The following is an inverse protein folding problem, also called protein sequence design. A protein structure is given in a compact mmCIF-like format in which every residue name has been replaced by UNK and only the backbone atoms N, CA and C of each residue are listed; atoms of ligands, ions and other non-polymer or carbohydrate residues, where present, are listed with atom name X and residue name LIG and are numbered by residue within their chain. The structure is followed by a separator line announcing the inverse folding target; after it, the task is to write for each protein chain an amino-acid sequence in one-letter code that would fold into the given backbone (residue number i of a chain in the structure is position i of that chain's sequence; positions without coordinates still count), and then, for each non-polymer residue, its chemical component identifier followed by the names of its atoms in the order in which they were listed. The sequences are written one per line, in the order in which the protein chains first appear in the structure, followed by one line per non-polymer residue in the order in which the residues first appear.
data_IF_856963604768
#
_entry.id   IF_856963604768
#
_cell.length_a   1.000
_cell.length_b   1.000
_cell.length_c   1.000
_cell.angle_alpha   90.00
_cell.angle_beta   90.00
_cell.angle_gamma   90.00
#
_symmetry.space_group_name_H-M   'P 1'
#
loop_
_entity.id
_entity.type
_entity.pdbx_description
1 polymer ?
#
# COMPACT_ATOMS: atom_id res chain seq x y z
N UNK A 1 17.46 7.37 0.75
CA UNK A 1 17.70 7.58 1.72
C UNK A 1 16.51 7.05 2.36
N UNK A 2 14.94 7.39 2.34
CA UNK A 2 14.58 7.38 2.96
C UNK A 2 13.64 5.65 2.85
N UNK A 3 14.34 4.99 1.58
CA UNK A 3 13.98 3.52 1.74
C UNK A 3 14.74 2.57 3.05
N UNK A 4 15.68 2.49 3.42
CA UNK A 4 16.31 1.42 4.24
C UNK A 4 15.90 1.88 5.83
N UNK A 5 15.31 3.00 5.91
CA UNK A 5 14.67 3.69 7.35
C UNK A 5 13.12 2.89 7.63
N UNK A 6 12.28 2.87 6.14
CA UNK A 6 11.28 1.94 5.99
C UNK A 6 11.15 0.59 6.81
N UNK A 7 12.26 -0.07 6.43
CA UNK A 7 12.29 -1.37 6.30
C UNK A 7 12.76 -1.84 8.02
N UNK A 8 13.08 -0.91 8.66
CA UNK A 8 13.70 -1.28 10.17
C UNK A 8 12.66 -0.78 11.47
N UNK A 9 11.97 0.46 10.79
CA UNK A 9 10.16 0.80 11.23
C UNK A 9 9.25 -0.04 11.65
N UNK A 10 8.62 -1.32 10.74
CA UNK A 10 8.17 -2.14 10.73
C UNK A 10 8.45 -3.59 11.40
N UNK A 11 9.77 -3.22 12.69
CA UNK A 11 10.15 -4.81 13.04
C UNK A 11 9.19 -4.42 14.43
N UNK A 12 8.95 -3.56 14.76
CA UNK A 12 9.02 -3.19 16.02
C UNK A 12 7.32 -2.62 16.33
N UNK A 13 6.23 -2.98 16.77
CA UNK A 13 5.58 -2.54 17.43
C UNK A 13 4.47 -2.83 18.44
N UNK A 14 4.45 -1.81 19.17
CA UNK A 14 3.22 -2.03 20.29
C UNK A 14 1.64 -1.51 20.34
N UNK A 15 1.48 -2.61 20.62
CA UNK A 15 -0.15 -2.69 20.58
C UNK A 15 -0.85 -1.96 21.73
N UNK A 16 -1.82 -0.81 21.86
CA UNK A 16 -2.34 -0.42 22.81
C UNK A 16 -3.97 -0.92 22.91
N UNK A 17 -4.05 -1.94 24.00
CA UNK A 17 -5.17 -2.39 24.21
C UNK A 17 -6.10 -1.47 24.66
N UNK A 18 -5.97 -0.22 25.30
CA UNK A 18 -7.51 0.60 25.58
C UNK A 18 -7.68 1.43 24.19
N UNK A 19 -7.12 1.91 23.77
CA UNK A 19 -6.92 2.43 22.27
C UNK A 19 -7.19 1.88 21.09
N UNK A 20 -6.69 0.38 21.08
CA UNK A 20 -7.03 -0.62 20.25
C UNK A 20 -5.73 -0.34 19.30
N UNK A 21 -5.00 0.58 19.10
CA UNK A 21 -4.23 1.09 18.22
C UNK A 21 -2.77 0.37 18.33
N UNK A 22 -1.79 0.67 16.83
CA UNK A 22 -0.75 -0.16 16.96
C UNK A 22 0.14 0.85 16.70
N UNK A 23 1.41 1.26 17.42
CA UNK A 23 2.38 2.20 17.09
C UNK A 23 3.55 1.66 16.75
N UNK A 24 4.42 2.55 16.12
CA UNK A 24 6.09 2.11 15.97
C UNK A 24 6.47 2.29 17.49
N UNK A 25 7.29 1.72 17.40
CA UNK A 25 8.75 1.77 18.38
C UNK A 25 9.90 2.34 17.31
N UNK A 26 10.12 3.79 17.84
CA UNK A 26 11.48 4.48 16.87
C UNK A 26 12.55 4.08 18.23
N UNK A 27 13.43 4.32 18.22
CA UNK A 27 14.71 4.32 18.62
C UNK A 27 15.04 3.46 19.26
N UNK A 28 14.61 2.44 19.83
CA UNK A 28 15.20 1.19 20.24
C UNK A 28 15.29 0.04 19.49
N UNK A 29 15.98 -1.23 19.73
CA UNK A 29 16.12 -2.47 18.84
C UNK A 29 16.27 -3.49 19.95
N UNK A 30 15.54 -4.03 20.52
CA UNK A 30 15.47 -4.79 21.48
C UNK A 30 16.58 -6.22 21.46
N UNK A 31 16.61 -6.52 19.88
CA UNK A 31 17.60 -7.77 19.09
C UNK A 31 19.17 -7.26 18.60
N UNK A 32 18.85 -6.12 18.70
CA UNK A 32 20.18 -5.75 18.48
C UNK A 32 21.28 -4.99 19.45
N UNK A 33 22.06 -4.82 20.18
CA UNK A 33 23.29 -3.86 21.23
C UNK A 33 22.28 -3.90 22.29
N UNK A 34 21.17 -4.28 22.87
CA UNK A 34 20.61 -4.33 24.17
C UNK A 34 21.19 -5.85 24.56
N UNK A 35 21.93 -5.40 26.25
CA UNK A 35 22.28 -6.83 26.86
C UNK A 35 20.58 -7.32 27.41
N UNK A 36 21.06 -8.44 27.18
CA UNK A 36 19.65 -9.53 27.98
C UNK A 36 19.72 -10.43 28.56
N UNK A 37 19.04 -10.79 29.63
CA UNK A 37 19.67 -12.01 30.25
C UNK A 37 18.63 -12.60 30.43
N UNK A 38 18.61 -14.22 30.11
CA UNK A 38 17.80 -15.00 30.97
C UNK A 38 17.84 -15.05 32.71
N UNK A 39 16.14 -14.54 33.02
CA UNK A 39 16.42 -14.77 34.82
C UNK A 39 15.68 -16.18 35.50
N UNK A 40 15.11 -16.91 34.66
CA UNK A 40 14.73 -18.19 34.61
C UNK A 40 14.16 -18.23 33.50
N UNK A 41 13.54 -19.80 33.28
CA UNK A 41 13.17 -20.22 32.00
C UNK A 41 12.42 -19.88 31.24
N UNK A 42 12.49 -19.18 29.97
CA UNK A 42 11.39 -18.37 29.37
C UNK A 42 11.19 -17.03 29.84
N UNK A 43 12.17 -16.54 30.62
CA UNK A 43 12.05 -14.81 31.25
C UNK A 43 13.20 -14.68 31.01
N UNK A 44 13.22 -13.11 29.89
CA UNK A 44 14.35 -12.99 29.35
C UNK A 44 14.31 -10.98 29.89
N UNK A 45 15.11 -10.74 30.66
CA UNK A 45 15.36 -9.44 31.13
C UNK A 45 16.26 -8.50 30.20
N UNK A 46 15.64 -7.62 29.21
CA UNK A 46 16.59 -6.74 28.74
C UNK A 46 16.81 -5.33 29.37
N UNK A 47 18.30 -4.25 29.27
CA UNK A 47 18.00 -3.17 29.47
C UNK A 47 17.77 -2.50 28.34
N UNK A 48 16.58 -1.29 28.68
CA UNK A 48 16.52 -0.67 27.81
C UNK A 48 17.18 1.39 28.14
N UNK A 49 16.89 1.83 26.86
CA UNK A 49 17.23 3.00 27.13
C UNK A 49 16.53 3.62 27.92
N UNK A 50 17.16 4.84 28.80
CA UNK A 50 16.38 5.67 29.26
C UNK A 50 14.92 6.32 28.82
N UNK A 51 14.89 6.46 28.07
CA UNK A 51 14.26 7.54 26.95
C UNK A 51 13.00 6.07 26.40
N UNK A 52 13.04 4.59 26.45
CA UNK A 52 11.93 3.81 26.02
C UNK A 52 11.55 3.18 26.96
N UNK A 53 10.28 3.89 27.75
CA UNK A 53 9.61 2.55 27.99
C UNK A 53 8.51 2.05 27.62
N UNK A 54 8.02 0.92 27.20
CA UNK A 54 6.76 0.26 26.84
C UNK A 54 5.49 1.03 27.85
N UNK A 55 4.16 1.14 27.11
CA UNK A 55 3.27 1.05 28.42
C UNK A 55 2.99 0.22 28.62
N UNK A 56 3.02 -0.17 30.22
CA UNK A 56 2.17 -1.21 30.94
C UNK A 56 0.98 -1.71 30.76
N UNK A 57 0.96 -2.65 30.44
CA UNK A 57 0.00 -3.25 29.93
C UNK A 57 -0.57 -3.90 28.35
N UNK A 58 0.41 -3.15 27.55
CA UNK A 58 0.34 -3.11 26.32
C UNK A 58 1.10 -4.36 25.90
N UNK A 59 0.95 -4.44 24.78
CA UNK A 59 1.77 -5.68 23.77
C UNK A 59 2.80 -5.28 23.20
N UNK A 60 4.24 -5.67 23.24
CA UNK A 60 5.35 -5.35 22.20
C UNK A 60 5.59 -6.54 20.96
N UNK A 61 5.35 -6.50 20.03
CA UNK A 61 5.41 -7.35 18.56
C UNK A 61 7.47 -6.66 18.39
N UNK A 62 8.12 -7.89 18.43
CA UNK A 62 9.14 -7.97 17.75
C UNK A 62 9.20 -8.92 16.70
N UNK A 63 9.93 -7.90 15.47
CA UNK A 63 10.01 -9.43 14.19
C UNK A 63 11.62 -9.45 13.97
N UNK A 64 12.11 -10.17 14.20
CA UNK A 64 13.71 -10.86 14.12
C UNK A 64 13.63 -10.82 12.34
N UNK A 65 13.48 -11.34 11.99
CA UNK A 65 13.48 -11.92 9.94
C UNK A 65 12.53 -10.96 9.34
N UNK A 66 13.04 -10.81 8.03
CA UNK A 66 12.84 -10.39 7.22
C UNK A 66 11.67 -11.15 6.43
N UNK A 67 10.53 -11.00 5.40
CA UNK A 67 9.54 -11.98 5.03
C UNK A 67 9.57 -13.16 3.92
N UNK A 68 10.81 -13.66 4.90
CA UNK A 68 11.79 -15.24 3.92
C UNK A 68 9.94 -16.48 3.95
N UNK A 69 9.08 -16.32 4.51
CA UNK A 69 7.64 -17.15 4.85
C UNK A 69 7.13 -16.47 3.59
N UNK A 70 5.98 -17.50 3.75
CA UNK A 70 4.61 -16.76 3.45
C UNK A 70 3.33 -17.51 3.71
N UNK A 71 2.32 -17.07 4.00
CA UNK A 71 0.94 -17.75 4.63
C UNK A 71 0.56 -18.91 3.31
N UNK A 72 0.35 -18.46 2.14
CA UNK A 72 -0.16 -18.83 1.04
C UNK A 72 0.44 -18.23 -0.42
N UNK A 73 1.27 -19.41 -1.22
CA UNK A 73 1.26 -18.55 -2.63
C UNK A 73 0.92 -18.74 -3.62
N UNK A 74 0.24 -18.13 -4.48
CA UNK A 74 -0.35 -18.24 -5.72
C UNK A 74 0.48 -17.68 -6.48
N UNK A 75 0.86 -18.69 -7.75
CA UNK A 75 1.81 -18.02 -8.63
C UNK A 75 1.83 -18.84 -9.85
N UNK A 76 1.88 -18.18 -11.06
CA UNK A 76 1.24 -17.88 -12.26
C UNK A 76 0.05 -18.86 -12.57
N UNK A 77 -1.23 -18.47 -11.91
CA UNK A 77 -2.06 -19.75 -11.46
C UNK A 77 -3.35 -18.67 -12.04
N UNK A 78 -4.46 -19.69 -12.21
CA UNK A 78 -5.21 -18.82 -13.00
C UNK A 78 -6.86 -19.46 -12.60
N UNK A 79 -7.84 -18.62 -12.15
CA UNK A 79 -9.45 -18.44 -11.81
C UNK A 79 -9.38 -19.43 -10.30
N UNK A 80 -8.43 -18.22 -9.15
CA UNK A 80 -8.14 -19.26 -7.69
C UNK A 80 -9.47 -18.76 -7.03
N UNK A 81 -10.14 -19.26 -6.39
CA UNK A 81 -11.06 -19.07 -5.40
C UNK A 81 -10.84 -19.63 -3.94
N UNK A 82 -10.59 -18.60 -3.26
CA UNK A 82 -10.20 -19.09 -1.88
C UNK A 82 -11.74 -18.71 -0.83
N UNK A 83 -12.39 -19.40 -0.80
CA UNK A 83 -13.66 -19.09 0.23
C UNK A 83 -14.17 -19.96 1.40
N UNK A 84 -14.71 -19.39 2.36
CA UNK A 84 -14.75 -19.58 3.96
C UNK A 84 -13.08 -20.37 4.58
N UNK A 85 -12.15 -19.42 3.78
CA UNK A 85 -10.64 -19.52 4.13
C UNK A 85 -10.63 -19.21 6.31
N UNK A 86 -9.71 -20.05 6.84
CA UNK A 86 -9.27 -18.99 8.27
C UNK A 86 -7.39 -19.31 8.20
N UNK A 87 -6.88 -17.82 8.46
CA UNK A 87 -5.57 -17.87 8.29
C UNK A 87 -5.66 -17.75 9.99
N UNK A 88 -4.52 -17.45 10.63
CA UNK A 88 -4.26 -17.19 12.18
C UNK A 88 -2.97 -16.72 12.14
N UNK A 89 -1.85 -17.33 11.66
CA UNK A 89 -1.09 -17.12 11.63
C UNK A 89 -0.28 -17.26 10.57
N UNK A 90 0.91 -15.80 9.82
CA UNK A 90 1.53 -16.15 8.80
C UNK A 90 3.07 -15.78 8.88
N UNK A 91 3.86 -16.11 9.18
CA UNK A 91 5.42 -16.13 9.59
C UNK A 91 5.74 -14.73 8.69
N UNK A 92 5.82 -14.42 7.27
CA UNK A 92 6.34 -13.45 7.08
C UNK A 92 4.78 -12.32 6.28
N UNK A 93 4.72 -12.14 5.05
CA UNK A 93 3.48 -12.40 3.84
C UNK A 93 2.26 -13.18 4.84
N UNK A 94 1.26 -12.73 4.30
CA UNK A 94 0.23 -13.41 4.21
C UNK A 94 -0.22 -14.99 3.21
N UNK A 95 -1.34 -13.51 2.23
CA UNK A 95 -1.48 -14.08 0.81
C UNK A 95 -0.92 -13.67 -0.53
N UNK A 96 -0.16 -14.49 -0.62
CA UNK A 96 0.71 -13.53 -1.86
C UNK A 96 -0.29 -14.45 -3.28
N UNK A 97 -0.51 -13.39 -4.15
CA UNK A 97 -0.57 -13.96 -5.59
C UNK A 97 0.39 -13.28 -6.64
N UNK A 98 1.23 -13.97 -7.54
CA UNK A 98 2.47 -13.34 -8.32
C UNK A 98 2.02 -13.74 -9.57
N UNK A 99 1.75 -13.07 -10.42
CA UNK A 99 1.39 -13.25 -11.65
C UNK A 99 0.76 -14.40 -12.40
N UNK A 100 -0.43 -14.20 -12.03
CA UNK A 100 -1.71 -14.67 -11.57
C UNK A 100 -2.90 -14.38 -12.39
N UNK A 101 -4.16 -15.23 -13.17
CA UNK A 101 -5.11 -14.52 -12.71
C UNK A 101 -6.81 -14.76 -12.52
N UNK A 102 -7.40 -13.54 -12.78
CA UNK A 102 -8.83 -13.58 -11.85
C UNK A 102 -8.28 -14.76 -10.57
N UNK A 103 -8.13 -13.63 -9.40
CA UNK A 103 -8.16 -14.35 -7.97
C UNK A 103 -9.33 -13.65 -7.00
N UNK A 104 -10.03 -14.18 -6.48
CA UNK A 104 -11.08 -14.09 -5.74
C UNK A 104 -11.09 -14.88 -4.26
N UNK A 105 -11.21 -14.04 -3.22
CA UNK A 105 -11.11 -13.89 -1.60
C UNK A 105 -12.43 -13.67 -1.00
N UNK A 106 -12.96 -14.87 -0.71
CA UNK A 106 -14.35 -14.35 0.03
C UNK A 106 -14.56 -15.05 1.55
N UNK A 107 -15.40 -14.55 2.13
CA UNK A 107 -16.21 -14.67 2.99
C UNK A 107 -15.17 -15.47 4.22
N UNK A 108 -13.71 -15.10 4.49
CA UNK A 108 -12.59 -15.12 4.45
C UNK A 108 -11.77 -14.73 5.98
N UNK A 109 -11.16 -15.33 6.96
CA UNK A 109 -11.01 -14.43 7.87
C UNK A 109 -9.54 -15.14 8.03
N UNK A 110 -8.78 -13.95 8.15
CA UNK A 110 -7.16 -13.41 8.47
C UNK A 110 -6.67 -12.47 9.68
N UNK A 111 -7.20 -13.34 10.72
CA UNK A 111 -6.82 -12.60 11.96
C UNK A 111 -6.26 -13.85 13.25
N UNK A 112 -5.40 -13.29 14.08
CA UNK A 112 -5.07 -14.09 15.37
C UNK A 112 -6.40 -14.95 15.96
N UNK A 113 -6.15 -16.45 15.99
CA UNK A 113 -7.12 -17.14 16.97
C UNK A 113 -7.32 -16.14 18.27
N UNK A 114 -8.09 -16.49 18.83
CA UNK A 114 -8.62 -15.85 19.98
C UNK A 114 -7.97 -16.13 21.08
N UNK A 115 -7.49 -17.77 21.14
CA UNK A 115 -7.12 -18.03 22.46
C UNK A 115 -5.51 -18.46 22.45
N UNK A 116 -5.12 -17.70 20.91
CA UNK A 116 -3.51 -17.93 21.23
C UNK A 116 -2.76 -16.49 21.71
N UNK A 117 -3.56 -15.73 22.10
CA UNK A 117 -3.43 -14.73 22.40
C UNK A 117 -2.09 -13.57 21.68
N UNK A 118 -2.77 -13.56 20.88
CA UNK A 118 -1.44 -13.30 19.85
C UNK A 118 -2.41 -12.18 19.42
N UNK A 119 -1.34 -10.99 18.65
CA UNK A 119 -2.24 -9.68 18.35
C UNK A 119 -2.45 -9.94 16.91
N UNK A 120 -1.13 -10.36 15.94
CA UNK A 120 -0.75 -10.54 14.68
C UNK A 120 -1.23 -11.54 14.11
N UNK A 121 -2.23 -11.81 12.39
CA UNK A 121 -1.84 -13.40 11.59
C UNK A 121 -1.11 -13.16 10.87
N UNK A 122 -0.21 -11.73 10.57
CA UNK A 122 0.57 -11.83 9.33
C UNK A 122 1.58 -10.66 9.59
N UNK A 123 3.10 -11.13 9.80
CA UNK A 123 3.96 -10.47 9.68
C UNK A 123 4.55 -9.25 9.02
N UNK A 124 4.36 -9.33 7.81
CA UNK A 124 3.90 -8.50 6.81
C UNK A 124 2.42 -8.17 6.17
N UNK A 125 2.39 -7.80 4.83
CA UNK A 125 1.30 -7.89 4.62
C UNK A 125 0.31 -8.89 4.49
N UNK A 126 -1.23 -8.76 4.48
CA UNK A 126 -2.35 -10.16 4.94
C UNK A 126 -2.49 -10.30 3.92
N UNK A 127 -2.67 -9.76 2.26
CA UNK A 127 -2.91 -10.17 1.30
C UNK A 127 -2.26 -8.75 0.25
N UNK A 128 -1.03 -9.34 -0.76
CA UNK A 128 -0.42 -9.49 -1.65
C UNK A 128 -0.61 -9.56 -2.92
N UNK A 129 -1.05 -8.66 -4.20
CA UNK A 129 -1.27 -9.11 -5.51
C UNK A 129 -0.24 -8.19 -7.11
N UNK A 130 0.75 -8.84 -6.73
CA UNK A 130 2.03 -8.49 -7.39
C UNK A 130 1.73 -8.66 -9.08
N UNK A 131 1.97 -7.69 -9.88
CA UNK A 131 1.70 -8.56 -11.26
C UNK A 131 0.43 -8.98 -12.05
N UNK A 132 -0.36 -9.56 -10.89
CA UNK A 132 -1.62 -10.18 -11.32
C UNK A 132 -2.33 -9.33 -12.81
N UNK A 133 -3.25 -10.09 -13.32
CA UNK A 133 -4.06 -9.77 -14.23
C UNK A 133 -5.62 -10.49 -14.02
N UNK A 134 -6.23 -9.54 -15.13
CA UNK A 134 -7.68 -10.34 -15.39
C UNK A 134 -7.95 -9.57 -13.73
N UNK A 135 -8.77 -9.94 -12.81
CA UNK A 135 -9.39 -9.51 -11.76
C UNK A 135 -9.05 -9.76 -10.42
N UNK A 136 -8.96 -9.29 -9.40
CA UNK A 136 -9.31 -9.26 -7.97
C UNK A 136 -10.17 -9.01 -7.30
N UNK A 137 -10.59 -10.17 -6.55
CA UNK A 137 -12.05 -9.49 -5.89
C UNK A 137 -11.69 -9.93 -3.87
N UNK A 138 -11.67 -8.73 -3.52
CA UNK A 138 -11.73 -9.62 -2.05
C UNK A 138 -12.92 -9.42 -1.38
N UNK A 139 -14.10 -10.20 -1.11
CA UNK A 139 -15.32 -9.81 -0.63
C UNK A 139 -15.55 -10.52 0.98
N UNK A 140 -16.65 -9.50 1.29
CA UNK A 140 -16.99 -10.45 2.25
C UNK A 140 -15.92 -11.06 3.74
N UNK A 141 -14.57 -10.13 3.60
CA UNK A 141 -13.79 -10.48 4.17
C UNK A 141 -13.71 -10.15 5.78
N UNK A 142 -12.91 -10.36 6.39
CA UNK A 142 -12.61 -10.56 8.09
C UNK A 142 -11.24 -9.75 7.92
N UNK A 143 -10.42 -9.06 8.16
CA UNK A 143 -8.61 -8.91 8.23
C UNK A 143 -8.53 -8.11 9.23
N UNK A 144 -7.68 -8.65 10.06
CA UNK A 144 -6.97 -8.25 11.32
C UNK A 144 -5.47 -8.72 11.62
N UNK A 145 -4.85 -7.88 12.00
CA UNK A 145 -3.48 -8.12 12.99
C UNK A 145 -2.39 -8.42 11.54
N UNK A 146 -1.87 -7.22 10.64
CA UNK A 146 -1.03 -7.44 9.84
C UNK A 146 0.09 -6.70 10.72
N UNK A 147 1.00 -6.37 10.33
CA UNK A 147 2.66 -5.37 10.76
C UNK A 147 2.88 -4.71 8.87
N UNK A 148 2.03 -4.94 8.68
CA UNK A 148 2.19 -4.06 6.88
C UNK A 148 0.52 -4.06 6.41
N UNK A 149 0.71 -3.77 5.01
CA UNK A 149 -0.70 -3.65 4.52
C UNK A 149 -1.68 -4.85 4.67
N UNK A 150 -3.02 -4.39 4.93
CA UNK A 150 -3.80 -5.17 4.42
C UNK A 150 -4.48 -5.77 3.08
N UNK A 151 -4.17 -5.13 2.17
CA UNK A 151 -4.13 -5.58 1.02
C UNK A 151 -3.21 -4.59 0.45
N UNK A 152 -2.61 -5.17 -0.35
CA UNK A 152 -1.71 -4.33 -1.53
C UNK A 152 -1.89 -5.04 -3.06
N UNK A 153 -2.08 -4.24 -3.97
CA UNK A 153 -2.20 -4.43 -5.57
C UNK A 153 -1.51 -3.70 -6.36
N UNK A 154 0.03 -4.35 -6.88
CA UNK A 154 0.25 -3.48 -7.99
C UNK A 154 0.81 -4.16 -9.19
N UNK A 155 1.34 -3.39 -9.98
CA UNK A 155 2.08 -3.85 -10.99
C UNK A 155 3.21 -3.57 -10.83
N UNK A 156 4.40 -3.63 -11.92
CA UNK A 156 5.72 -3.75 -11.74
C UNK A 156 6.00 -2.60 -12.71
N UNK A 157 6.85 -2.02 -12.17
CA UNK A 157 8.42 -1.39 -12.67
C UNK A 157 9.86 -1.83 -12.87
N UNK A 158 10.96 -1.81 -13.70
CA UNK A 158 11.87 -1.87 -13.79
C UNK A 158 12.47 -0.96 -14.45
N UNK A 159 13.75 -0.30 -13.27
CA UNK A 159 14.18 0.44 -13.75
C UNK A 159 15.56 0.18 -15.11
N UNK A 160 15.13 1.02 -16.79
CA UNK A 160 16.26 0.70 -17.66
C UNK A 160 17.78 1.16 -16.87
N UNK A 161 18.31 -0.04 -16.88
CA UNK A 161 20.31 0.52 -16.81
C UNK A 161 20.60 0.34 -17.86
N UNK A 162 20.70 -0.29 -18.83
CA UNK A 162 21.39 -0.30 -19.83
C UNK A 162 21.06 -0.13 -21.72
N UNK A 163 21.11 0.65 -22.59
CA UNK A 163 20.44 0.46 -24.10
C UNK A 163 21.20 -0.40 -24.84
N UNK A 164 20.92 -1.75 -25.09
CA UNK A 164 21.70 -2.68 -25.76
C UNK A 164 21.72 -2.33 -27.53
N UNK A 165 20.92 -1.67 -27.98
CA UNK A 165 20.35 -1.21 -29.11
C UNK A 165 19.00 -0.30 -29.41
N UNK A 166 18.76 0.12 -30.83
CA UNK A 166 17.03 0.61 -30.63
C UNK A 166 15.96 0.07 -29.85
N UNK A 167 15.96 -1.01 -30.12
CA UNK A 167 14.92 -2.34 -29.68
C UNK A 167 15.04 -2.56 -28.26
N UNK A 168 17.03 -2.50 -27.86
CA UNK A 168 16.40 -3.39 -27.13
C UNK A 168 17.41 -2.43 -25.55
N UNK A 169 16.50 -3.11 -24.37
CA UNK A 169 17.15 -2.30 -22.74
C UNK A 169 17.29 -3.89 -22.03
N UNK A 170 18.74 -3.55 -21.13
CA UNK A 170 18.60 -4.04 -19.84
C UNK A 170 17.90 -3.27 -18.87
N UNK A 171 16.82 -4.22 -18.41
CA UNK A 171 16.37 -4.21 -17.12
C UNK A 171 16.32 -4.39 -15.84
N UNK A 172 16.54 -3.91 -14.51
CA UNK A 172 16.80 -4.06 -13.51
C UNK A 172 15.59 -3.65 -12.18
N UNK A 173 15.88 -4.76 -11.22
CA UNK A 173 14.90 -4.89 -10.47
C UNK A 173 15.76 -3.63 -9.44
N UNK A 174 15.23 -2.51 -8.86
CA UNK A 174 16.00 -1.89 -8.16
C UNK A 174 16.20 -2.30 -6.13
N UNK A 175 15.26 -2.90 -6.21
CA UNK A 175 14.54 -3.33 -4.56
C UNK A 175 15.23 -3.82 -4.30
N UNK A 176 15.38 -4.14 -3.30
CA UNK A 176 16.54 -5.56 -2.71
C UNK A 176 15.68 -6.24 -2.15
N UNK A 177 14.40 -6.25 -1.99
CA UNK A 177 13.30 -7.37 -1.43
C UNK A 177 12.50 -8.08 -3.28
N UNK A 178 12.58 -7.37 -4.37
CA UNK A 178 11.76 -7.42 -5.38
C UNK A 178 12.80 -7.81 -6.49
N UNK A 179 13.08 -8.87 -6.12
CA UNK A 179 13.21 -10.08 -7.58
C UNK A 179 13.74 -11.30 -7.59
N UNK A 180 13.84 -11.63 -8.64
CA UNK A 180 13.92 -13.09 -9.01
C UNK A 180 12.63 -14.04 -9.26
N UNK A 181 12.06 -13.29 -10.18
CA UNK A 181 11.02 -13.08 -10.49
C UNK A 181 10.78 -13.11 -12.21
N UNK A 182 10.58 -13.09 -13.76
CA UNK A 182 9.84 -12.45 -14.77
C UNK A 182 8.78 -11.75 -14.78
N UNK A 183 9.35 -10.52 -14.97
CA UNK A 183 8.47 -9.75 -14.89
C UNK A 183 7.80 -9.20 -16.73
N UNK A 184 8.80 -9.55 -17.49
CA UNK A 184 7.71 -9.77 -18.87
C UNK A 184 7.84 -10.81 -19.83
N UNK A 185 6.98 -11.24 -20.32
CA UNK A 185 6.87 -11.92 -21.37
C UNK A 185 6.81 -11.56 -22.42
N UNK A 186 6.57 -12.11 -23.83
CA UNK A 186 6.33 -12.53 -24.98
C UNK A 186 5.22 -12.19 -25.52
N UNK A 187 5.05 -11.33 -26.12
CA UNK A 187 3.68 -10.44 -26.16
C UNK A 187 3.14 -9.49 -25.17
N UNK A 188 3.78 -8.96 -24.11
CA UNK A 188 3.28 -7.91 -23.24
C UNK A 188 3.12 -7.01 -23.64
N UNK A 189 2.17 -6.13 -23.38
CA UNK A 189 2.14 -4.73 -23.43
C UNK A 189 2.69 -3.82 -22.50
N UNK A 190 3.91 -3.13 -22.65
CA UNK A 190 4.78 -2.13 -21.75
C UNK A 190 4.48 -0.81 -22.21
N UNK A 191 4.57 -0.17 -21.40
CA UNK A 191 5.03 1.63 -21.01
C UNK A 191 6.38 2.04 -20.50
N UNK A 192 7.17 2.90 -21.07
CA UNK A 192 8.09 3.58 -21.16
C UNK A 192 7.43 4.96 -20.18
N UNK A 193 7.71 4.87 -18.98
CA UNK A 193 7.75 5.59 -17.94
C UNK A 193 9.15 6.51 -17.69
N UNK A 194 8.31 7.86 -17.47
CA UNK A 194 9.38 9.12 -16.95
C UNK A 194 9.35 9.09 -15.37
N UNK A 195 10.24 8.98 -14.92
CA UNK A 195 10.52 8.17 -13.21
C UNK A 195 10.32 9.61 -12.12
N UNK A 196 10.69 10.69 -13.15
CA UNK A 196 10.18 12.49 -12.48
C UNK A 196 8.91 12.87 -12.57
N UNK A 197 7.94 12.46 -13.69
CA UNK A 197 6.96 13.02 -13.83
C UNK A 197 5.66 11.83 -13.64
N UNK A 198 6.17 10.66 -13.59
CA UNK A 198 5.51 9.27 -13.35
C UNK A 198 4.53 9.69 -15.08
N UNK A 199 4.61 9.77 -15.66
CA UNK A 199 3.72 9.74 -17.28
C UNK A 199 4.31 8.78 -18.07
N UNK A 200 3.57 8.04 -18.35
CA UNK A 200 3.22 7.11 -19.19
C UNK A 200 3.91 7.65 -21.05
N UNK A 201 5.03 8.07 -21.18
CA UNK A 201 5.41 8.98 -22.93
C UNK A 201 4.81 8.04 -23.77
N UNK A 202 5.40 6.65 -23.92
CA UNK A 202 5.47 5.64 -24.95
C UNK A 202 5.26 4.62 -24.88
N UNK A 203 4.70 3.56 -25.81
CA UNK A 203 4.03 2.21 -25.09
C UNK A 203 4.88 1.38 -26.57
N UNK A 204 5.44 -0.22 -26.12
CA UNK A 204 5.73 -1.12 -26.88
C UNK A 204 5.11 -2.10 -26.13
N UNK A 205 5.17 -3.28 -27.58
CA UNK A 205 4.85 -5.24 -27.13
C UNK A 205 6.37 -5.78 -27.06
N UNK A 206 6.47 -6.34 -26.15
CA UNK A 206 7.69 -7.33 -25.31
C UNK A 206 7.53 -8.32 -26.74
N UNK A 207 8.69 -7.89 -27.55
CA UNK A 207 9.64 -9.30 -29.12
C UNK A 207 10.00 -10.56 -28.25
N UNK A 208 11.48 -10.38 -26.97
CA UNK A 208 11.59 -11.48 -26.60
C UNK A 208 11.91 -10.96 -25.14
N UNK A 209 12.59 -11.74 -24.16
CA UNK A 209 12.54 -11.78 -22.83
C UNK A 209 13.85 -13.16 -23.07
N UNK A 210 15.37 -11.92 -22.33
CA UNK A 210 16.39 -13.06 -22.06
C UNK A 210 16.75 -12.84 -20.49
N UNK A 211 16.90 -13.90 -19.68
CA UNK A 211 17.92 -13.45 -18.74
C UNK A 211 19.14 -13.27 -18.44
N UNK A 212 19.79 -11.45 -17.86
CA UNK A 212 20.99 -11.86 -17.46
C UNK A 212 21.59 -12.16 -16.28
N UNK A 213 21.03 -11.78 -15.39
CA UNK A 213 21.19 -12.14 -13.73
C UNK A 213 19.94 -11.81 -12.97
N UNK A 214 19.83 -12.45 -12.15
CA UNK A 214 18.85 -13.14 -10.46
C UNK A 214 17.81 -11.52 -10.72
N UNK A 215 18.60 -10.33 -11.17
CA UNK A 215 18.16 -8.93 -10.94
C UNK A 215 18.09 -8.27 -12.24
N UNK A 216 18.15 -8.57 -13.32
CA UNK A 216 18.51 -8.02 -15.03
C UNK A 216 18.04 -9.17 -15.78
N UNK A 217 17.00 -8.68 -16.90
CA UNK A 217 16.33 -9.02 -17.88
C UNK A 217 16.72 -8.48 -18.92
N UNK A 218 16.97 -9.00 -20.46
CA UNK A 218 17.31 -7.90 -21.45
C UNK A 218 16.12 -8.23 -22.02
N UNK A 219 15.15 -6.88 -22.77
CA UNK A 219 13.71 -7.24 -22.81
C UNK A 219 14.16 -6.28 -24.20
N UNK A 220 13.70 -6.71 -25.43
CA UNK A 220 13.69 -6.24 -26.79
C UNK A 220 12.59 -5.93 -26.73
N UNK A 221 12.00 -4.94 -28.01
CA UNK A 221 10.48 -4.42 -28.00
C UNK A 221 9.88 -4.24 -29.57
N UNK A 222 9.15 -4.23 -30.03
CA UNK A 222 8.28 -3.68 -31.41
C UNK A 222 8.70 -2.13 -31.62
N UNK A 223 8.59 -1.44 -30.81
CA UNK A 223 9.11 -0.24 -31.33
C UNK A 223 10.57 0.42 -30.29
N UNK A 224 10.78 1.12 -31.06
CA UNK A 224 12.42 1.65 -30.72
C UNK A 224 11.90 2.60 -29.31
N UNK A 225 13.06 2.30 -28.31
CA UNK A 225 13.43 2.78 -27.22
C UNK A 225 13.37 4.35 -27.06
N UNK A 226 12.31 4.95 -26.62
CA UNK A 226 12.71 6.42 -26.39
C UNK A 226 13.69 7.61 -26.97
N UNK A 227 13.52 8.07 -27.15
CA UNK A 227 15.47 9.42 -26.81
C UNK A 227 15.38 9.48 -25.48
N UNK A 228 13.83 10.31 -25.15
CA UNK A 228 13.61 10.85 -23.81
C UNK A 228 14.34 9.76 -22.92
N UNK A 229 14.04 8.64 -22.63
CA UNK A 229 14.45 7.76 -21.67
C UNK A 229 15.78 7.58 -21.21
N UNK A 230 15.81 8.00 -19.90
CA UNK A 230 17.43 8.64 -19.21
C UNK A 230 17.56 6.70 -18.05
N UNK A 231 18.67 6.35 -18.82
CA UNK A 231 19.38 5.48 -18.17
C UNK A 231 19.51 5.43 -16.44
N UNK A 232 19.19 4.60 -15.58
CA UNK A 232 19.39 4.23 -14.11
C UNK A 232 18.18 5.53 -13.39
N UNK A 233 17.19 6.15 -14.12
CA UNK A 233 16.32 6.92 -13.51
C UNK A 233 14.90 6.34 -14.33
N UNK A 234 14.96 5.88 -15.75
CA UNK A 234 13.17 5.97 -16.41
C UNK A 234 13.11 4.67 -15.93
N UNK A 235 11.49 4.19 -15.92
CA UNK A 235 11.09 2.67 -15.96
C UNK A 235 10.44 2.58 -17.37
N UNK A 236 10.25 1.09 -17.00
CA UNK A 236 9.16 0.31 -18.13
C UNK A 236 8.22 -0.33 -17.54
N UNK A 237 6.75 -0.36 -17.06
CA UNK A 237 5.67 -0.61 -16.40
C UNK A 237 5.23 -1.69 -17.57
N UNK A 238 4.99 -3.37 -17.26
CA UNK A 238 4.26 -4.37 -17.73
C UNK A 238 2.55 -3.84 -17.42
N UNK A 239 2.44 -3.36 -18.31
CA UNK A 239 0.91 -3.06 -18.78
C UNK A 239 -0.36 -4.75 -18.95
N UNK A 240 0.68 -5.24 -19.46
CA UNK A 240 -0.44 -6.49 -19.39
C UNK A 240 -0.93 -7.18 -17.77
N UNK A 241 0.14 -6.97 -17.01
CA UNK A 241 -0.17 -7.54 -15.40
C UNK A 241 -0.57 -6.85 -14.60
N UNK A 242 -1.63 -6.07 -15.18
CA UNK A 242 -2.11 -5.06 -13.88
C UNK A 242 -3.75 -5.44 -13.78
N UNK A 243 -4.37 -6.15 -12.65
CA UNK A 243 -5.75 -6.22 -12.56
C UNK A 243 -6.90 -5.45 -12.65
N UNK A 244 -8.01 -5.21 -12.56
CA UNK A 244 -9.00 -5.12 -12.24
C UNK A 244 -9.11 -5.05 -10.81
N UNK A 245 -9.29 -4.50 -10.25
CA UNK A 245 -9.91 -4.56 -8.74
C UNK A 245 -10.81 -4.16 -7.91
N UNK A 246 -11.67 -5.58 -7.04
CA UNK A 246 -13.41 -5.20 -6.42
C UNK A 246 -12.62 -5.62 -5.10
N UNK A 247 -13.12 -4.25 -4.22
CA UNK A 247 -12.96 -4.63 -2.83
C UNK A 247 -13.97 -4.13 -1.81
N UNK A 248 -15.29 -5.82 -1.29
CA UNK A 248 -16.71 -5.33 -1.15
C UNK A 248 -16.79 -5.61 -0.08
N UNK A 249 -17.93 -4.98 1.17
CA UNK A 249 -18.27 -5.87 2.27
C UNK A 249 -17.34 -6.33 3.28
N UNK A 250 -16.13 -5.79 3.02
CA UNK A 250 -15.13 -6.36 4.30
C UNK A 250 -14.98 -5.35 5.57
N UNK A 251 -14.54 -6.11 6.43
CA UNK A 251 -13.49 -5.36 7.75
C UNK A 251 -12.55 -5.37 8.08
N UNK A 252 -12.03 -4.52 8.11
CA UNK A 252 -10.43 -3.96 7.96
C UNK A 252 -9.97 -3.25 9.66
N UNK A 253 -8.98 -3.87 10.12
CA UNK A 253 -8.47 -3.16 11.39
C UNK A 253 -7.16 -4.27 11.66
N UNK A 254 -6.63 -3.54 13.23
CA UNK A 254 -5.20 -3.64 13.66
C UNK A 254 -4.34 -3.72 12.71
N UNK A 255 -3.90 -2.82 11.84
CA UNK A 255 -2.80 -2.45 10.83
C UNK A 255 -2.01 -1.03 11.41
N UNK A 256 -0.35 -1.44 11.78
CA UNK A 256 0.04 -0.46 11.70
C UNK A 256 0.38 0.70 10.29
N UNK A 257 -0.11 0.06 9.66
CA UNK A 257 0.13 0.92 8.02
C UNK A 257 -1.32 1.65 7.31
N UNK A 258 -1.32 0.91 6.05
CA UNK A 258 -2.48 0.87 5.36
C UNK A 258 -3.50 0.38 5.27
N UNK A 259 -4.53 0.38 5.44
CA UNK A 259 -6.00 -0.79 5.19
C UNK A 259 -6.21 -1.37 3.41
N UNK A 260 -5.98 -0.33 2.55
CA UNK A 260 -5.83 -1.16 0.90
C UNK A 260 -4.44 -0.17 0.27
N UNK A 261 -3.96 -0.63 -0.28
CA UNK A 261 -2.93 0.37 -1.15
C UNK A 261 -3.44 -0.71 -2.72
N UNK A 262 -3.20 0.55 -3.30
CA UNK A 262 -3.52 0.57 -5.01
C UNK A 262 -3.16 0.87 -6.06
N UNK A 263 -2.91 0.38 -6.73
CA UNK A 263 -2.04 0.95 -7.87
C UNK A 263 -1.92 0.09 -9.23
N UNK A 264 -2.96 0.19 -9.98
CA UNK A 264 -3.12 0.17 -10.81
C UNK A 264 -4.04 0.88 -12.35
N UNK A 265 -4.21 0.35 -13.75
CA UNK A 265 -4.78 1.66 -14.65
C UNK A 265 -5.73 1.44 -14.52
N UNK A 266 -6.22 -0.30 -14.12
CA UNK A 266 -7.40 -0.90 -14.62
C UNK A 266 -8.37 -0.55 -13.56
N UNK A 267 -9.95 -0.40 -13.87
CA UNK A 267 -11.18 -0.44 -13.01
C UNK A 267 -10.92 -0.72 -11.51
N UNK A 268 -10.60 0.32 -10.44
CA UNK A 268 -10.51 -0.32 -8.99
C UNK A 268 -12.02 0.29 -8.02
N UNK A 269 -13.04 -0.52 -7.48
CA UNK A 269 -14.27 -0.51 -6.87
C UNK A 269 -13.76 -1.22 -5.56
N UNK A 270 -13.98 0.27 -4.67
CA UNK A 270 -13.75 -0.13 -3.34
C UNK A 270 -14.95 0.16 -2.37
N UNK A 271 -16.12 -0.80 -1.74
CA UNK A 271 -17.03 -0.37 -1.83
C UNK A 271 -17.86 -1.09 -0.46
N UNK A 272 -18.64 -0.76 0.35
CA UNK A 272 -19.45 -1.12 1.49
C UNK A 272 -18.17 -1.92 2.58
N UNK A 273 -16.79 -0.97 3.01
CA UNK A 273 -16.10 -1.47 3.44
C UNK A 273 -15.84 -0.59 4.98
N UNK A 274 -15.64 -1.43 5.86
CA UNK A 274 -15.29 -0.64 7.04
C UNK A 274 -13.85 -0.92 7.43
N UNK A 275 -12.87 0.73 7.64
CA UNK A 275 -11.99 0.67 8.46
C UNK A 275 -12.00 1.19 9.28
N UNK A 276 -11.89 0.15 10.15
CA UNK A 276 -11.70 0.66 11.69
C UNK A 276 -9.92 0.71 12.43
N UNK A 277 -9.54 1.81 12.58
CA UNK A 277 -8.27 2.04 13.34
C UNK A 277 -7.16 1.50 12.55
N UNK A 278 -7.02 2.26 10.88
CA UNK A 278 -5.37 1.85 10.06
C UNK A 278 -4.74 2.62 10.82
N UNK A 279 -3.74 2.45 11.03
CA UNK A 279 -2.64 3.18 11.91
C UNK A 279 -1.92 4.38 10.57
N UNK A 280 -1.71 3.94 9.19
CA UNK A 280 -1.60 4.96 8.62
C UNK A 280 -2.73 4.87 7.61
N UNK A 281 -2.93 5.75 6.07
CA UNK A 281 -4.14 5.73 5.54
C UNK A 281 -4.82 4.67 5.50
N UNK A 282 -6.34 4.48 5.87
CA UNK A 282 -7.10 3.60 5.43
C UNK A 282 -7.53 3.12 3.79
N UNK A 283 -7.51 4.10 3.00
CA UNK A 283 -6.81 3.70 1.37
C UNK A 283 -5.75 4.27 0.96
N UNK A 284 -4.67 4.19 0.23
CA UNK A 284 -3.82 4.83 -0.20
C UNK A 284 -3.61 4.15 -2.37
N UNK A 285 -3.64 5.71 -2.58
CA UNK A 285 -3.39 5.17 -4.05
C UNK A 285 -2.06 5.92 -4.47
N UNK A 286 -0.96 4.81 -4.40
CA UNK A 286 0.00 5.31 -4.69
C UNK A 286 0.56 5.12 -6.57
N UNK A 287 1.61 4.95 -7.00
CA UNK A 287 3.01 5.04 -8.39
C UNK A 287 4.08 5.09 -7.57
N UNK A 288 5.17 4.02 -7.80
CA UNK A 288 6.14 4.39 -7.81
C UNK A 288 7.72 3.90 -8.33
N UNK A 289 8.39 4.21 -8.79
CA UNK A 289 9.00 4.33 -9.83
C UNK A 289 10.63 4.56 -8.98
N UNK A 290 10.76 4.88 -7.66
CA UNK A 290 12.01 5.09 -7.29
C UNK A 290 12.27 4.23 -5.89
N UNK A 291 11.35 4.00 -5.47
CA UNK A 291 11.15 3.37 -4.11
C UNK A 291 10.96 1.82 -4.28
N UNK A 292 9.70 1.31 -4.12
CA UNK A 292 9.57 -0.09 -4.52
C UNK A 292 9.40 -0.28 -5.63
N UNK A 293 9.19 0.27 -6.64
CA UNK A 293 9.12 0.07 -8.17
C UNK A 293 7.75 -0.77 -8.07
N UNK A 294 6.61 -0.15 -7.61
CA UNK A 294 5.35 -0.69 -7.74
C UNK A 294 4.33 0.12 -8.63
N UNK A 295 3.95 -0.27 -9.72
CA UNK A 295 3.23 0.05 -10.73
C UNK A 295 1.70 0.19 -10.42
N UNK A 296 1.28 1.67 -10.99
CA UNK A 296 1.27 2.41 -11.99
C UNK A 296 0.34 3.61 -11.54
N UNK A 297 -0.26 4.49 -12.49
CA UNK A 297 -0.89 5.39 -12.39
C UNK A 297 -2.56 4.89 -12.61
N UNK A 298 -3.21 5.16 -11.60
CA UNK A 298 -4.63 4.72 -11.63
C UNK A 298 -5.49 5.70 -12.89
N UNK A 299 -6.91 5.25 -13.22
CA UNK A 299 -7.71 6.14 -14.48
C UNK A 299 -9.06 5.85 -13.84
N UNK A 300 -9.63 4.99 -13.01
CA UNK A 300 -10.73 4.83 -12.79
C UNK A 300 -11.01 4.25 -11.83
N UNK A 301 -11.65 4.75 -10.56
CA UNK A 301 -11.76 4.73 -9.17
C UNK A 301 -12.49 4.91 -8.82
N UNK A 302 -13.62 4.09 -8.08
CA UNK A 302 -14.68 4.19 -7.17
C UNK A 302 -14.72 3.98 -5.89
N UNK A 303 -14.66 4.71 -4.81
CA UNK A 303 -14.76 4.92 -3.81
C UNK A 303 -16.14 4.95 -2.66
N UNK A 304 -17.02 4.27 -2.46
CA UNK A 304 -18.45 4.75 -1.98
C UNK A 304 -18.98 3.73 -1.00
N UNK A 305 -19.73 4.14 -0.36
CA UNK A 305 -20.46 3.46 1.14
C UNK A 305 -19.45 2.62 1.94
N UNK A 306 -18.21 3.16 2.10
CA UNK A 306 -17.74 2.80 2.91
C UNK A 306 -17.39 3.45 4.19
N UNK A 307 -17.53 3.06 5.65
CA UNK A 307 -16.96 3.59 6.98
C UNK A 307 -15.75 3.58 7.24
N UNK A 308 -15.05 5.08 7.69
CA UNK A 308 -13.74 4.96 8.32
C UNK A 308 -14.21 5.25 9.63
N UNK A 309 -13.00 4.99 10.42
CA UNK A 309 -13.08 4.85 11.97
C UNK A 309 -11.39 5.15 12.54
N UNK A 310 -11.02 6.48 12.67
CA UNK A 310 -10.17 6.64 13.48
C UNK A 310 -8.66 6.53 13.07
N UNK A 311 -8.87 6.21 11.37
CA UNK A 311 -7.76 5.79 10.55
C UNK A 311 -6.26 6.98 10.67
N UNK A 312 -5.46 6.37 10.30
CA UNK A 312 -4.15 7.58 9.90
C UNK A 312 -3.40 7.95 11.52
N UNK A 313 -3.34 7.21 12.65
CA UNK A 313 -3.05 7.92 13.80
C UNK A 313 -1.46 7.68 13.73
N UNK A 314 -0.72 6.43 13.00
CA UNK A 314 0.35 6.11 13.06
C UNK A 314 1.27 7.58 11.99
N UNK A 315 0.66 8.14 11.08
CA UNK A 315 1.02 9.31 10.21
C UNK A 315 0.76 8.02 8.76
N UNK A 316 1.87 8.55 7.92
CA UNK A 316 1.60 7.88 6.48
C UNK A 316 1.49 9.72 5.70
N UNK A 317 0.62 9.88 4.17
CA UNK A 317 0.94 10.77 3.66
C UNK A 317 -0.27 11.84 3.70
N UNK A 318 0.89 12.78 4.38
CA UNK A 318 -0.13 14.14 5.37
C UNK A 318 -1.20 13.66 6.34
N UNK A 319 -1.17 12.24 7.08
CA UNK A 319 -1.76 11.41 8.02
C UNK A 319 -3.02 11.50 7.64
N UNK A 320 -3.32 11.54 5.93
CA UNK A 320 -4.93 11.17 5.66
C UNK A 320 -5.60 10.09 5.48
N UNK A 321 -7.04 10.31 5.65
CA UNK A 321 -7.71 9.28 5.69
C UNK A 321 -7.31 8.33 4.34
N UNK A 322 -7.72 9.08 3.16
CA UNK A 322 -7.76 8.53 1.94
C UNK A 322 -6.65 9.62 1.40
N UNK A 323 -5.38 8.77 1.14
CA UNK A 323 -4.37 9.38 0.60
C UNK A 323 -4.15 9.32 -1.44
N UNK A 324 -3.79 10.39 -2.32
CA UNK A 324 -3.04 9.79 -2.77
C UNK A 324 -1.85 10.29 -3.61
N UNK A 325 -0.80 9.62 -3.44
CA UNK A 325 0.66 10.23 -3.21
C UNK A 325 1.56 9.35 -4.37
N UNK A 326 1.43 9.61 -5.96
CA UNK A 326 2.48 9.04 -6.33
C UNK A 326 3.60 9.75 -6.31
N UNK A 327 4.74 8.70 -6.78
CA UNK A 327 5.93 9.08 -6.23
C UNK A 327 6.98 10.22 -6.96
N UNK A 328 6.11 10.79 -7.81
CA UNK A 328 6.86 11.58 -8.84
C UNK A 328 7.16 12.91 -8.17
N UNK A 329 8.39 13.34 -8.67
CA UNK A 329 9.42 14.44 -8.14
C UNK A 329 8.88 15.90 -8.37
N UNK A 330 8.59 15.68 -10.01
CA UNK A 330 8.10 17.09 -10.85
C UNK A 330 6.42 16.94 -10.97
N UNK A 331 5.51 17.81 -9.89
CA UNK A 331 4.19 17.99 -9.86
C UNK A 331 3.67 18.88 -11.03
N UNK A 332 3.26 18.42 -12.34
CA UNK A 332 2.66 19.51 -13.45
C UNK A 332 1.29 19.33 -13.42
N UNK A 333 0.50 19.82 -12.84
CA UNK A 333 -1.23 20.45 -12.84
C UNK A 333 -1.60 19.93 -14.21
N UNK A 334 -0.96 20.33 -15.74
CA UNK A 334 -0.94 20.28 -17.17
C UNK A 334 -1.17 18.22 -17.29
N UNK A 335 0.03 17.79 -16.66
CA UNK A 335 0.00 16.35 -16.59
C UNK A 335 -0.41 15.36 -15.33
N UNK A 336 -1.35 15.63 -14.72
CA UNK A 336 -1.53 14.37 -13.13
C UNK A 336 -1.08 13.13 -13.56
N UNK A 337 -0.61 12.34 -12.66
CA UNK A 337 -0.39 11.23 -12.87
C UNK A 337 -1.70 10.35 -12.37
N UNK A 338 -2.61 10.52 -11.64
CA UNK A 338 -3.65 9.93 -12.03
C UNK A 338 -4.93 10.66 -11.99
N UNK A 339 -6.16 10.21 -11.94
CA UNK A 339 -7.45 10.19 -12.78
C UNK A 339 -8.58 9.82 -12.88
N UNK A 340 -9.80 10.34 -12.88
CA UNK A 340 -11.22 9.91 -12.70
C UNK A 340 -11.09 9.02 -11.22
N UNK A 341 -10.95 9.83 -10.44
CA UNK A 341 -11.57 9.38 -9.01
C UNK A 341 -12.82 10.02 -7.95
N UNK A 342 -13.52 8.97 -7.86
CA UNK A 342 -14.75 9.40 -7.48
C UNK A 342 -14.91 8.33 -5.88
N UNK A 343 -14.81 9.62 -4.81
CA UNK A 343 -15.05 9.23 -3.43
C UNK A 343 -16.46 9.94 -2.83
N UNK A 344 -17.05 9.06 -2.75
CA UNK A 344 -18.98 9.33 -2.64
C UNK A 344 -19.53 8.31 -2.01
N UNK A 345 -20.53 8.99 -0.81
CA UNK A 345 -21.55 8.22 0.18
C UNK A 345 -20.42 7.44 0.84
N UNK A 346 -19.38 7.92 1.56
CA UNK A 346 -18.79 7.63 2.52
C UNK A 346 -18.64 8.50 3.86
N UNK A 347 -18.70 7.44 4.88
CA UNK A 347 -18.66 8.26 6.71
C UNK A 347 -17.51 7.96 6.71
N UNK A 348 -17.16 9.28 7.09
CA UNK A 348 -15.98 10.24 7.83
C UNK A 348 -15.61 10.00 9.47
N UNK A 349 -15.47 8.90 10.27
CA UNK A 349 -15.46 8.95 11.80
C UNK A 349 -14.09 9.43 11.99
N UNK A 350 -13.76 10.99 12.55
CA UNK A 350 -12.00 11.17 12.51
C UNK A 350 -11.81 11.65 13.35
N UNK A 351 -10.37 11.39 14.12
CA UNK A 351 -9.91 11.99 15.60
C UNK A 351 -9.18 13.31 14.72
N UNK A 352 -8.45 13.84 13.82
CA UNK A 352 -8.23 14.29 13.64
C UNK A 352 -7.99 14.90 11.71
N UNK A 353 -7.25 15.66 11.18
CA UNK A 353 -7.39 15.97 9.34
C UNK A 353 -6.10 15.86 8.63
N UNK A 354 -5.96 15.82 7.60
CA UNK A 354 -7.05 15.75 6.29
C UNK A 354 -7.68 14.15 6.28
N UNK A 355 -8.96 14.27 5.81
CA UNK A 355 -9.77 13.42 5.36
C UNK A 355 -9.24 13.18 4.02
N UNK A 356 -8.63 13.77 2.58
CA UNK A 356 -8.24 13.40 1.96
C UNK A 356 -7.20 14.42 1.62
N UNK A 357 -5.87 13.96 1.25
CA UNK A 357 -4.52 14.08 0.74
C UNK A 357 -5.00 13.86 -0.60
N UNK A 358 -4.49 14.65 -2.00
CA UNK A 358 -4.04 14.27 -3.16
C UNK A 358 -3.19 14.53 -3.92
N UNK A 359 -2.36 14.12 -4.34
CA UNK A 359 -1.01 14.62 -5.50
C UNK A 359 -1.84 14.11 -6.67
N UNK A 360 -0.86 15.40 -7.51
CA UNK A 360 -0.88 15.00 -9.11
C UNK A 360 -2.16 14.24 -9.43
N UNK A 361 -3.83 14.81 -9.20
CA UNK A 361 -4.89 13.81 -9.71
C UNK A 361 -5.55 14.93 -10.45
N UNK A 362 -6.34 14.20 -11.09
CA UNK A 362 -7.06 15.24 -12.44
C UNK A 362 -8.81 14.73 -12.30
N UNK A 363 -9.66 15.08 -12.43
CA UNK A 363 -11.05 14.71 -12.33
C UNK A 363 -11.27 13.49 -11.11
N UNK A 364 -11.17 14.67 -9.40
CA UNK A 364 -11.49 13.95 -8.68
C UNK A 364 -12.68 14.69 -8.03
N UNK A 365 -13.89 13.82 -7.92
CA UNK A 365 -14.96 13.95 -7.54
C UNK A 365 -14.81 13.50 -5.39
N UNK A 366 -15.36 14.52 -3.97
CA UNK A 366 -15.62 13.90 -3.51
C UNK A 366 -16.98 14.69 -3.27
N UNK A 367 -17.89 13.79 -3.16
CA UNK A 367 -19.38 14.21 -3.40
C UNK A 367 -20.20 13.15 -2.31
N UNK A 368 -21.34 13.68 -1.64
CA UNK A 368 -22.17 12.67 -0.82
C UNK A 368 -21.57 11.86 0.30
N UNK A 369 -20.63 12.78 0.80
CA UNK A 369 -19.86 12.41 1.86
C UNK A 369 -20.05 13.04 3.58
N UNK A 370 -20.10 12.31 4.50
CA UNK A 370 -20.36 12.36 5.49
C UNK A 370 -19.26 12.38 6.75
N UNK A 371 -18.84 13.61 7.43
CA UNK A 371 -17.56 14.23 8.31
C UNK A 371 -18.40 14.39 9.60
N UNK A 372 -17.57 12.94 10.73
CA UNK A 372 -18.45 13.19 11.94
C UNK A 372 -16.64 13.18 13.06
N UNK A 373 -16.66 14.67 14.08
CA UNK A 373 -15.26 14.15 14.76
C UNK A 373 -15.65 13.01 15.87
N UNK A 374 -14.53 12.40 16.01
CA UNK A 374 -14.48 11.68 17.17
C UNK A 374 -13.38 12.62 18.17
N UNK A 375 -13.04 11.61 19.27
CA UNK A 375 -12.90 12.46 20.57
C UNK A 375 -11.74 11.37 21.24
N UNK A 376 -11.59 10.00 20.67
CA UNK A 376 -10.90 9.19 21.51
C UNK A 376 -9.09 9.25 21.20
N UNK A 377 -9.14 9.52 20.04
CA UNK A 377 -7.63 10.04 20.12
C UNK A 377 -7.14 11.22 20.21
N UNK A 378 -6.18 11.80 20.44
CA UNK A 378 -5.31 13.33 20.36
C UNK A 378 -5.35 13.64 18.66
N UNK A 379 -5.85 14.77 18.37
CA UNK A 379 -5.12 15.28 17.23
C UNK A 379 -3.71 15.69 17.06
N UNK A 380 -2.92 15.06 15.99
CA UNK A 380 -1.54 15.80 15.72
C UNK A 380 -0.87 16.64 16.44
N UNK A 381 -1.81 17.79 15.30
CA UNK A 381 -1.51 19.12 15.44
C UNK A 381 -3.13 19.80 15.05
N UNK A 382 -3.13 20.97 15.92
CA UNK A 382 -4.29 21.57 15.47
C UNK A 382 -3.94 22.55 14.25
N UNK A 383 -5.09 22.92 13.27
CA UNK A 383 -5.37 23.82 12.14
C UNK A 383 -5.07 23.25 11.24
N UNK A 384 -5.48 21.98 10.65
CA UNK A 384 -4.96 21.56 9.71
C UNK A 384 -6.40 21.22 8.52
N UNK A 385 -6.06 21.53 7.59
CA UNK A 385 -7.55 21.32 6.12
C UNK A 385 -8.09 20.09 6.30
N UNK A 386 -9.17 20.03 5.93
CA UNK A 386 -9.82 18.89 5.43
C UNK A 386 -9.56 18.39 4.22
N UNK A 387 -9.07 19.14 3.37
CA UNK A 387 -8.56 18.62 2.22
C UNK A 387 -6.83 19.24 1.55
N UNK A 388 -6.27 18.28 1.17
CA UNK A 388 -4.80 19.18 0.90
C UNK A 388 -4.85 18.32 -0.60
N UNK A 389 -4.70 18.97 -1.43
CA UNK A 389 -4.44 19.18 -3.11
C UNK A 389 -2.72 19.77 -3.29
N UNK A 390 -2.43 18.89 -4.14
CA UNK A 390 -1.30 19.59 -4.78
C UNK A 390 -1.00 19.17 -6.06
N UNK A 391 -1.13 19.64 -7.40
CA UNK A 391 -0.88 19.73 -8.43
C UNK A 391 -2.17 19.27 -9.04
N UNK A 392 -3.28 19.58 -8.46
CA UNK A 392 -4.60 18.68 -8.87
C UNK A 392 -5.26 20.04 -10.06
N UNK A 393 -6.08 19.11 -10.53
CA UNK A 393 -7.13 19.65 -12.02
C UNK A 393 -8.28 19.37 -11.38
N UNK A 394 -9.72 20.04 -12.08
CA UNK A 394 -11.10 19.31 -11.76
C UNK A 394 -11.61 18.64 -10.53
N UNK A 395 -11.46 19.33 -9.65
CA UNK A 395 -11.79 18.51 -8.33
C UNK A 395 -12.87 19.15 -7.84
N UNK A 396 -13.92 18.60 -7.58
CA UNK A 396 -15.14 18.72 -7.14
C UNK A 396 -15.30 18.05 -6.04
N UNK A 397 -15.71 19.22 -4.84
CA UNK A 397 -16.08 19.02 -3.69
C UNK A 397 -17.24 19.49 -3.08
N UNK A 398 -18.37 18.59 -2.83
CA UNK A 398 -19.40 19.21 -2.63
C UNK A 398 -20.30 18.10 -1.91
N UNK A 399 -21.53 18.53 -1.64
CA UNK A 399 -22.86 17.58 -1.20
C UNK A 399 -22.21 17.32 0.69
N UNK A 400 -21.36 18.30 1.10
CA UNK A 400 -20.77 17.31 2.27
C UNK A 400 -21.77 17.31 3.72
N UNK A 401 -22.00 16.74 4.12
CA UNK A 401 -22.94 16.32 5.65
C UNK A 401 -21.63 16.48 6.91
N UNK A 402 -21.59 17.34 7.62
CA UNK A 402 -20.88 18.13 8.96
C UNK A 402 -21.68 17.39 10.52
N UNK A 403 -20.49 16.75 11.13
CA UNK A 403 -21.44 16.42 12.37
C UNK A 403 -20.18 16.67 13.25
N UNK A 404 -20.37 17.00 14.56
CA UNK A 404 -19.59 17.94 15.41
C UNK A 404 -18.55 19.12 15.39
N UNK A 405 -17.71 19.02 16.00
CA UNK A 405 -16.64 20.13 15.62
C UNK A 405 -16.16 19.97 14.42
N UNK A 406 -16.61 20.16 12.95
CA UNK A 406 -15.97 20.31 11.98
C UNK A 406 -16.00 21.37 10.84
N UNK A 407 -17.36 22.22 11.55
CA UNK A 407 -17.86 23.61 10.87
C UNK A 407 -16.58 24.32 11.33
N UNK A 408 -16.57 25.58 10.38
CA UNK A 408 -15.37 26.24 10.08
C UNK A 408 -14.19 25.95 10.05
N UNK A 409 -13.68 25.06 9.53
CA UNK A 409 -12.17 24.74 9.80
C UNK A 409 -12.10 24.88 8.21
N UNK A 410 -11.05 25.18 8.01
CA UNK A 410 -10.77 26.11 6.67
C UNK A 410 -10.39 24.35 5.35
N UNK A 411 -11.38 24.73 4.36
CA UNK A 411 -11.88 23.12 3.79
C UNK A 411 -10.57 23.16 2.53
N UNK A 412 -10.04 24.19 2.47
CA UNK A 412 -8.77 24.03 1.33
C UNK A 412 -7.08 24.68 2.09
#
# INVERSE_FOLDING_TARGET
LASSAASDVYKRQEYDHEYETFSYTEGWNVLSGSPAHETSPGVIKFFTPKDFLPKKGNRLTIRDIIRDQVGMFIYHSKNIELNEIQMHYMHGLGIISQYSENITIRKSKCAPHPESGRILAASADMTHFSGCKGKVTIDSCYFSGAHDDLINVHGTNLCAVEKIDDHTLNLRFMHGQTYGFQAYHEGDMVAFIKASTMERLAKASVISVKKVSERIWQVCFDQKVPAWLEINHDCVENLTCTPEVEITNNFFTRTSTRGTLVSTPRRVVIRKNTYYKTGMSAILIEGDAEGWFESGPVSDVLIEGNIFVDCAYNGGPHNAVIAINPSNTEVRDTHPVHKNIRIRNNVFKIFDYPVLYAKSTANLFFSDNSIERTTLLSPFTENRHLFRLNGCRNVVIDNIKYKGDVLGKDVF
#
